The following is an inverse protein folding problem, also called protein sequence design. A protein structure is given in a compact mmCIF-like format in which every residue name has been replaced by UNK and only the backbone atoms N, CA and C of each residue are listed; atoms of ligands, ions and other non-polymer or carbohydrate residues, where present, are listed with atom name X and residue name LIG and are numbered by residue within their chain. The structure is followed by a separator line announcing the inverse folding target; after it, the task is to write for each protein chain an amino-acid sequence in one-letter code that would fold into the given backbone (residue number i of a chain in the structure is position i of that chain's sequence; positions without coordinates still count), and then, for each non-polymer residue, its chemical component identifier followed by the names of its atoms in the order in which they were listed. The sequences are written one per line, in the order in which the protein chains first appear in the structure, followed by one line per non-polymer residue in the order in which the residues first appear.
data_IF_125053103413
#
_entry.id   IF_125053103413
#
_cell.length_a   1.000
_cell.length_b   1.000
_cell.length_c   1.000
_cell.angle_alpha   90.00
_cell.angle_beta   90.00
_cell.angle_gamma   90.00
#
_symmetry.space_group_name_H-M   'P 1'
#
loop_
_entity.id
_entity.type
_entity.pdbx_description
1 polymer ?
#
# COMPACT_ATOMS: atom_id res chain seq x y z
N UNK A 1 22.32 -20.45 27.34
CA UNK A 1 20.98 -20.76 28.50
C UNK A 1 19.73 -19.81 27.45
N UNK A 2 19.20 -21.03 26.46
CA UNK A 2 18.04 -21.90 26.53
C UNK A 2 17.30 -21.19 26.41
N UNK A 3 16.54 -20.84 24.90
CA UNK A 3 14.99 -21.68 24.38
C UNK A 3 14.43 -21.49 23.35
N UNK A 4 14.67 -22.44 23.06
CA UNK A 4 14.16 -23.06 21.38
C UNK A 4 12.59 -22.80 21.49
N UNK A 5 11.94 -21.94 20.15
CA UNK A 5 10.38 -22.93 19.95
C UNK A 5 10.10 -23.08 18.87
N UNK A 6 10.44 -24.19 18.65
CA UNK A 6 9.84 -25.17 17.37
C UNK A 6 8.74 -25.60 17.16
N UNK A 7 7.65 -25.39 16.42
CA UNK A 7 6.12 -25.82 16.07
C UNK A 7 6.33 -26.75 15.18
N UNK A 8 5.83 -28.29 15.70
CA UNK A 8 5.93 -28.79 15.15
C UNK A 8 4.05 -29.35 15.08
N UNK A 9 3.58 -29.51 14.25
CA UNK A 9 2.26 -30.16 13.80
C UNK A 9 1.33 -29.48 12.68
N UNK A 10 0.38 -29.89 12.05
CA UNK A 10 -0.42 -31.33 12.18
C UNK A 10 -0.60 -31.67 11.19
N UNK A 11 -0.69 -33.05 10.28
CA UNK A 11 -1.09 -33.70 8.99
C UNK A 11 -2.70 -33.28 9.03
N UNK A 12 -2.79 -33.20 7.45
CA UNK A 12 -3.85 -33.18 7.01
C UNK A 12 -4.13 -33.96 5.45
N UNK A 13 -4.24 -35.54 5.76
CA UNK A 13 -4.28 -36.23 4.96
C UNK A 13 -5.86 -36.37 4.23
N UNK A 14 -6.34 -35.32 3.17
CA UNK A 14 -7.45 -35.26 2.76
C UNK A 14 -7.31 -36.13 1.40
N UNK A 15 -8.02 -37.28 1.45
CA UNK A 15 -8.59 -38.37 0.61
C UNK A 15 -10.30 -37.95 0.33
N UNK A 16 -10.78 -37.37 -1.22
CA UNK A 16 -11.76 -37.23 -1.44
C UNK A 16 -12.04 -37.12 -2.28
N UNK A 17 -12.55 -38.07 -2.98
CA UNK A 17 -13.30 -38.87 -4.05
C UNK A 17 -13.44 -38.26 -5.28
N UNK A 18 -13.69 -39.25 -6.44
CA UNK A 18 -13.78 -38.95 -7.73
C UNK A 18 -15.23 -38.10 -7.73
N UNK A 19 -15.30 -37.41 -8.85
CA UNK A 19 -16.45 -36.91 -9.73
C UNK A 19 -15.88 -36.53 -11.52
N UNK A 20 -15.90 -37.56 -12.63
CA UNK A 20 -17.66 -37.44 -12.78
C UNK A 20 -17.24 -36.41 -14.31
N UNK A 21 -17.19 -37.17 -15.52
CA UNK A 21 -17.10 -35.69 -16.74
C UNK A 21 -18.01 -34.98 -16.60
N UNK A 22 -18.14 -34.15 -16.90
CA UNK A 22 -18.63 -33.23 -17.96
C UNK A 22 -18.00 -31.79 -17.75
N UNK A 23 -17.83 -31.14 -19.42
CA UNK A 23 -17.18 -30.04 -19.78
C UNK A 23 -17.19 -28.44 -19.21
N UNK A 24 -16.29 -27.82 -18.76
CA UNK A 24 -16.54 -26.54 -18.24
C UNK A 24 -15.44 -25.69 -19.50
N UNK A 25 -16.11 -25.15 -20.38
CA UNK A 25 -16.14 -23.86 -21.00
C UNK A 25 -14.71 -22.86 -21.04
N UNK A 26 -13.59 -23.02 -21.83
CA UNK A 26 -12.80 -22.01 -21.66
C UNK A 26 -13.60 -20.57 -20.82
N UNK A 27 -13.36 -20.69 -19.79
CA UNK A 27 -12.97 -18.93 -18.66
C UNK A 27 -11.92 -18.77 -19.18
N UNK A 28 -11.93 -17.84 -20.21
CA UNK A 28 -11.04 -16.63 -20.08
C UNK A 28 -10.85 -15.53 -18.81
N UNK A 29 -9.88 -16.44 -18.28
CA UNK A 29 -9.21 -16.25 -17.28
C UNK A 29 -8.67 -14.02 -17.41
N UNK A 30 -9.75 -13.57 -17.29
CA UNK A 30 -9.35 -11.97 -17.51
C UNK A 30 -9.18 -11.84 -16.25
N UNK A 31 -8.10 -11.92 -15.78
CA UNK A 31 -7.76 -11.95 -14.65
C UNK A 31 -6.00 -11.46 -14.48
N UNK A 32 -5.96 -10.87 -15.51
CA UNK A 32 -4.44 -9.90 -16.02
C UNK A 32 -4.21 -8.69 -15.09
N UNK A 33 -5.18 -7.90 -14.05
CA UNK A 33 -5.34 -6.88 -13.43
C UNK A 33 -4.96 -6.61 -12.21
N UNK A 34 -5.06 -7.97 -11.15
CA UNK A 34 -5.20 -7.58 -9.95
C UNK A 34 -3.87 -7.11 -9.30
N UNK A 35 -2.65 -7.27 -9.97
CA UNK A 35 -1.17 -7.25 -9.69
C UNK A 35 -0.21 -5.46 -9.55
N UNK A 36 -0.91 -5.24 -10.66
CA UNK A 36 -0.47 -3.93 -11.07
C UNK A 36 -0.91 -2.77 -10.03
N UNK A 37 -2.26 -3.22 -9.54
CA UNK A 37 -2.62 -2.02 -8.94
C UNK A 37 -2.60 -2.16 -7.65
N UNK A 38 -1.44 -3.41 -6.90
CA UNK A 38 -1.33 -3.50 -5.98
C UNK A 38 0.70 -3.32 -5.84
N UNK A 39 1.10 -3.12 -6.47
CA UNK A 39 2.27 -2.73 -6.53
C UNK A 39 2.19 -0.97 -6.58
N UNK A 40 1.35 -0.67 -7.65
CA UNK A 40 1.20 1.39 -7.20
C UNK A 40 0.50 1.88 -5.96
N UNK A 41 -0.38 0.87 -5.72
CA UNK A 41 -0.65 1.01 -3.87
C UNK A 41 0.48 1.09 -3.12
N UNK A 42 1.67 -0.21 -2.94
CA UNK A 42 2.46 0.10 -2.41
C UNK A 42 3.68 0.92 -2.11
N UNK A 43 4.15 1.38 -3.84
CA UNK A 43 4.85 2.39 -4.30
C UNK A 43 3.90 4.21 -3.25
N UNK A 44 2.92 4.14 -3.50
CA UNK A 44 2.04 5.11 -2.67
C UNK A 44 2.25 5.78 -1.36
N UNK A 45 2.21 4.08 -0.75
CA UNK A 45 2.35 4.10 0.61
C UNK A 45 3.80 4.53 1.29
N UNK A 46 4.17 3.57 0.30
CA UNK A 46 6.22 4.47 0.86
C UNK A 46 6.50 5.55 0.49
N UNK A 47 5.62 6.05 -0.61
CA UNK A 47 5.99 7.89 -1.30
C UNK A 47 5.48 8.45 -0.39
N UNK A 48 4.01 8.29 0.25
CA UNK A 48 3.53 8.98 1.73
C UNK A 48 3.66 9.00 3.12
N UNK A 49 4.47 7.68 3.68
CA UNK A 49 5.55 7.75 4.63
C UNK A 49 6.72 8.29 4.81
N UNK A 50 7.45 8.17 3.20
CA UNK A 50 8.54 9.16 3.51
C UNK A 50 8.12 10.81 3.40
N UNK A 51 7.09 11.17 2.25
CA UNK A 51 6.48 12.88 2.79
C UNK A 51 6.38 12.91 3.83
N UNK A 52 5.73 12.17 4.71
CA UNK A 52 5.28 12.57 5.84
C UNK A 52 6.31 12.70 7.07
N UNK A 53 7.64 11.89 6.90
CA UNK A 53 8.81 12.33 7.87
C UNK A 53 9.63 13.19 7.41
N UNK A 54 9.97 13.17 6.02
CA UNK A 54 10.55 14.68 5.29
C UNK A 54 9.33 15.51 6.27
N UNK A 55 7.99 16.26 5.89
CA UNK A 55 7.16 17.07 6.76
C UNK A 55 7.55 17.34 8.18
N UNK A 56 7.50 16.34 8.60
CA UNK A 56 7.85 16.27 10.19
C UNK A 56 9.47 16.61 10.72
N UNK A 57 10.53 15.84 9.66
CA UNK A 57 11.66 16.69 9.83
C UNK A 57 11.74 18.22 9.26
N UNK A 58 11.40 18.76 8.64
CA UNK A 58 11.09 20.44 8.31
C UNK A 58 10.16 20.74 9.60
N UNK A 59 9.52 20.35 10.82
CA UNK A 59 9.21 20.99 11.95
C UNK A 59 7.30 20.83 11.75
N UNK A 60 6.73 20.46 11.00
CA UNK A 60 5.21 20.57 10.72
C UNK A 60 4.83 19.44 11.55
N UNK A 61 3.92 20.06 12.38
CA UNK A 61 3.16 18.79 13.35
C UNK A 61 2.82 17.29 11.91
N UNK A 62 2.34 16.53 12.58
CA UNK A 62 2.25 15.02 12.29
C UNK A 62 0.67 15.29 11.94
N UNK A 63 -0.34 15.85 12.37
CA UNK A 63 -1.59 16.03 11.66
C UNK A 63 -1.68 16.91 10.63
N UNK A 64 -0.86 17.96 10.48
CA UNK A 64 -0.89 19.15 9.35
C UNK A 64 -0.07 17.99 8.42
N UNK A 65 0.63 17.61 8.40
CA UNK A 65 1.74 16.77 7.32
C UNK A 65 0.65 16.01 6.82
N UNK A 66 -0.01 15.11 7.78
CA UNK A 66 -1.18 14.10 7.01
C UNK A 66 -1.76 14.21 6.36
N UNK A 67 -2.78 15.72 6.61
CA UNK A 67 -3.94 16.62 6.26
C UNK A 67 -3.28 16.87 4.38
N UNK A 68 -2.09 17.44 4.83
CA UNK A 68 -1.25 18.13 3.80
C UNK A 68 -1.39 16.99 2.48
N UNK A 69 -0.84 15.94 3.07
CA UNK A 69 -0.41 14.60 2.18
C UNK A 69 -1.85 14.19 1.46
N UNK A 70 -2.78 14.23 2.26
CA UNK A 70 -4.12 13.68 1.90
C UNK A 70 -4.91 14.72 0.90
N UNK A 71 -4.24 15.75 0.80
CA UNK A 71 -5.18 16.90 -0.04
C UNK A 71 -4.05 16.62 -1.66
N UNK A 72 -2.75 16.77 -1.12
CA UNK A 72 -1.58 16.43 -2.49
C UNK A 72 -2.09 15.16 -2.93
N UNK A 73 -2.35 14.02 -2.30
CA UNK A 73 -2.76 12.88 -2.94
C UNK A 73 -4.17 12.90 -4.43
N UNK A 74 -5.26 13.90 -3.48
CA UNK A 74 -6.19 13.40 -3.69
C UNK A 74 -6.26 14.03 -5.16
N UNK A 75 -5.56 15.15 -5.08
CA UNK A 75 -5.18 16.12 -6.52
C UNK A 75 -4.30 15.30 -7.36
N UNK A 76 -3.82 14.59 -7.24
CA UNK A 76 -2.15 14.36 -7.79
C UNK A 76 -2.80 13.30 -8.94
N UNK A 77 -2.31 13.01 -10.02
CA UNK A 77 -2.37 12.15 -11.13
C UNK A 77 -1.79 10.81 -10.85
N UNK A 78 -1.82 9.88 -11.18
CA UNK A 78 -1.18 8.44 -11.07
C UNK A 78 0.52 8.27 -11.18
N UNK A 79 1.20 8.25 -10.24
CA UNK A 79 2.73 8.09 -10.44
C UNK A 79 3.78 9.18 -10.47
N UNK A 80 2.84 9.90 -8.96
CA UNK A 80 3.46 11.49 -8.08
C UNK A 80 4.66 10.72 -8.00
N UNK A 81 5.73 11.66 -7.69
CA UNK A 81 6.93 11.54 -7.29
C UNK A 81 7.03 11.24 -5.94
N UNK A 82 8.54 11.47 -5.16
CA UNK A 82 8.36 11.77 -3.76
C UNK A 82 8.26 13.53 -3.90
N UNK A 83 9.46 14.02 -4.47
CA UNK A 83 9.24 15.23 -4.28
C UNK A 83 7.90 16.34 -4.61
N UNK A 84 7.87 15.46 -5.65
CA UNK A 84 6.33 16.52 -6.34
C UNK A 84 5.38 16.52 -5.14
N UNK A 85 5.51 15.39 -4.13
CA UNK A 85 4.35 15.24 -3.17
C UNK A 85 4.87 15.91 -1.71
N UNK A 86 6.29 16.18 -1.65
CA UNK A 86 6.83 17.04 -0.69
C UNK A 86 6.21 18.80 -0.86
N UNK A 87 6.81 19.40 -2.13
CA UNK A 87 6.16 20.34 -2.47
C UNK A 87 4.60 20.83 -2.72
N UNK A 88 4.08 19.51 -3.44
CA UNK A 88 2.30 19.79 -3.16
C UNK A 88 1.75 20.59 -1.59
N UNK A 89 2.34 18.94 -0.71
CA UNK A 89 2.29 18.94 0.20
C UNK A 89 2.54 20.46 1.28
N UNK A 90 3.62 21.01 1.50
CA UNK A 90 4.25 22.37 1.59
C UNK A 90 3.67 23.40 1.12
N UNK A 91 2.81 23.44 -0.43
CA UNK A 91 2.04 24.61 -0.75
C UNK A 91 0.89 24.26 -0.45
N UNK A 92 0.28 23.73 0.39
CA UNK A 92 -1.12 23.01 1.13
C UNK A 92 -0.89 23.61 2.74
N UNK A 93 0.22 23.16 2.83
CA UNK A 93 0.42 23.97 4.55
C UNK A 93 0.11 25.52 4.91
N UNK A 94 -0.75 25.45 5.85
CA UNK A 94 -1.09 26.72 6.41
C UNK A 94 0.56 27.64 6.97
N UNK A 95 0.22 28.29 6.30
CA UNK A 95 1.27 29.67 5.82
C UNK A 95 1.41 30.20 7.33
N UNK A 96 2.45 30.43 8.52
CA UNK A 96 2.52 30.51 9.64
C UNK A 96 2.36 31.93 9.87
N UNK A 97 1.16 32.70 10.44
CA UNK A 97 0.90 34.28 10.47
C UNK A 97 1.71 34.26 11.51
N UNK A 98 2.89 35.07 11.40
CA UNK A 98 3.94 35.52 12.40
C UNK A 98 3.06 36.56 13.22
#
# INVERSE_FOLDING_TARGET
MAAEAGARGTAEASAALAQGSTEPRPRLNTSSGAHVGAASRLDTAIVRTQAKAALTGLGWKPAIACSAIAAALAAAADGITLEQLIFESLRRCPVPKT
#
